data_IF_418430003193
#
_entry.id   IF_418430003193
#
_cell.length_a   1.000
_cell.length_b   1.000
_cell.length_c   1.000
_cell.angle_alpha   90.00
_cell.angle_beta   90.00
_cell.angle_gamma   90.00
#
_symmetry.space_group_name_H-M   'P 1'
#
loop_
_entity.id
_entity.type
_entity.pdbx_description
1 polymer ?
#
# COMPACT_ATOMS: atom_id res chain seq x y z
N UNK A 1 -14.43 -42.44 -21.83
CA UNK A 1 -14.88 -41.52 -20.90
C UNK A 1 -14.31 -40.72 -20.41
N UNK A 2 -14.05 -39.15 -20.20
CA UNK A 2 -13.47 -38.64 -19.29
C UNK A 2 -14.04 -38.52 -18.00
N UNK A 3 -13.25 -39.58 -17.08
CA UNK A 3 -13.76 -39.57 -15.80
C UNK A 3 -13.78 -38.18 -14.80
N UNK A 4 -15.13 -38.19 -14.16
CA UNK A 4 -15.36 -36.86 -13.54
C UNK A 4 -14.15 -36.06 -12.84
N UNK A 5 -13.27 -37.28 -12.13
CA UNK A 5 -11.72 -36.96 -11.63
C UNK A 5 -11.01 -36.02 -12.63
N UNK A 6 -10.83 -36.80 -13.89
CA UNK A 6 -9.60 -36.40 -15.34
C UNK A 6 -10.40 -35.22 -15.33
N UNK A 7 -11.71 -34.92 -15.40
CA UNK A 7 -12.21 -33.51 -15.99
C UNK A 7 -12.01 -32.59 -14.84
N UNK A 8 -12.40 -32.71 -13.57
CA UNK A 8 -12.15 -31.90 -12.45
C UNK A 8 -10.57 -31.59 -12.42
N UNK A 9 -9.67 -32.21 -12.78
CA UNK A 9 -8.56 -31.93 -12.67
C UNK A 9 -7.99 -30.91 -14.01
N UNK A 10 -8.21 -31.09 -15.10
CA UNK A 10 -8.39 -29.92 -16.31
C UNK A 10 -9.02 -29.04 -16.43
N UNK A 11 -10.04 -28.70 -15.57
CA UNK A 11 -10.45 -27.56 -15.11
C UNK A 11 -9.73 -26.79 -14.01
N UNK A 12 -9.23 -27.52 -13.31
CA UNK A 12 -7.94 -27.07 -12.11
C UNK A 12 -6.82 -26.30 -12.61
N UNK A 13 -6.29 -27.24 -13.99
CA UNK A 13 -5.13 -27.36 -14.14
C UNK A 13 -5.39 -26.28 -14.98
N UNK A 14 -6.24 -25.48 -16.05
CA UNK A 14 -6.63 -24.68 -16.79
C UNK A 14 -6.91 -23.50 -16.05
N UNK A 15 -7.39 -23.53 -14.86
CA UNK A 15 -7.70 -22.55 -14.03
C UNK A 15 -6.87 -21.90 -13.08
N UNK A 16 -5.51 -23.00 -13.21
CA UNK A 16 -4.12 -22.59 -12.42
C UNK A 16 -3.31 -22.00 -13.80
N UNK A 17 -3.19 -22.31 -14.89
CA UNK A 17 -2.43 -21.56 -15.79
C UNK A 17 -3.06 -20.48 -16.19
N UNK A 18 -4.35 -20.08 -16.16
CA UNK A 18 -4.76 -18.79 -16.80
C UNK A 18 -4.65 -17.95 -15.66
N UNK A 19 -4.26 -18.28 -14.28
CA UNK A 19 -4.33 -17.22 -13.33
C UNK A 19 -2.36 -17.04 -13.23
N UNK A 20 -1.79 -17.99 -13.86
CA UNK A 20 -0.36 -17.71 -13.44
C UNK A 20 -0.20 -16.67 -14.42
N UNK A 21 -0.59 -17.28 -15.77
CA UNK A 21 -0.72 -15.93 -17.40
C UNK A 21 -1.24 -14.47 -16.38
N UNK A 22 -2.28 -14.34 -15.92
CA UNK A 22 -2.78 -13.03 -15.54
C UNK A 22 -1.39 -12.44 -14.62
N UNK A 23 -0.84 -13.43 -13.56
CA UNK A 23 0.19 -12.86 -12.86
C UNK A 23 1.52 -12.38 -13.37
N UNK A 24 1.67 -12.90 -14.29
CA UNK A 24 2.90 -12.82 -14.89
C UNK A 24 2.73 -11.21 -16.16
N UNK A 25 1.31 -11.40 -16.98
CA UNK A 25 1.37 -10.37 -17.56
C UNK A 25 1.00 -9.21 -16.63
N UNK A 26 -0.21 -9.08 -15.33
CA UNK A 26 -0.58 -7.82 -14.82
C UNK A 26 0.59 -7.68 -13.58
N UNK A 27 0.96 -8.00 -13.35
CA UNK A 27 1.69 -8.68 -11.64
C UNK A 27 0.33 -8.67 -10.78
N UNK A 28 1.14 -9.10 -9.40
CA UNK A 28 -0.19 -9.10 -8.47
C UNK A 28 -0.13 -7.78 -7.51
N UNK A 29 0.42 -6.76 -8.04
CA UNK A 29 0.57 -5.77 -7.57
C UNK A 29 -0.36 -4.54 -7.73
N UNK A 30 -1.33 -5.22 -6.51
CA UNK A 30 -2.77 -4.31 -5.71
C UNK A 30 -1.54 -3.25 -5.10
N UNK A 31 -1.83 -2.17 -5.49
CA UNK A 31 -1.17 -0.89 -5.02
C UNK A 31 -2.05 -0.31 -3.82
N UNK A 32 -1.80 0.31 -2.78
CA UNK A 32 -2.60 0.59 -1.53
C UNK A 32 -2.04 2.43 -2.03
N UNK A 33 -2.40 3.51 -1.19
CA UNK A 33 -2.47 4.61 -1.26
C UNK A 33 -2.60 4.91 0.12
N UNK A 34 -1.49 4.75 1.32
CA UNK A 34 -1.64 4.72 2.62
C UNK A 34 -1.03 6.34 3.07
N UNK A 35 -2.06 6.57 3.80
CA UNK A 35 -2.51 8.41 4.26
C UNK A 35 -2.15 8.19 6.09
N UNK A 36 -1.33 8.34 6.96
CA UNK A 36 -0.72 8.68 7.87
C UNK A 36 -1.08 10.33 8.06
N UNK A 37 -1.36 9.97 9.31
CA UNK A 37 -1.63 11.42 10.08
C UNK A 37 -1.27 11.21 11.79
N UNK A 38 -0.02 11.78 11.93
CA UNK A 38 0.57 11.43 13.05
C UNK A 38 1.68 12.83 13.72
N UNK A 39 1.72 12.76 15.14
CA UNK A 39 2.42 13.89 15.70
C UNK A 39 3.90 13.52 15.53
N UNK A 40 4.43 11.91 15.01
CA UNK A 40 5.29 11.68 14.34
C UNK A 40 5.70 11.36 13.19
N UNK A 41 5.07 12.25 12.31
CA UNK A 41 4.96 12.58 11.01
C UNK A 41 6.49 11.93 10.58
N UNK A 42 7.73 12.94 10.63
CA UNK A 42 8.99 12.76 10.27
C UNK A 42 9.59 11.72 10.86
N UNK A 43 9.33 10.90 11.49
CA UNK A 43 10.08 9.51 11.75
C UNK A 43 9.74 8.45 11.20
N UNK A 44 8.17 8.41 11.05
CA UNK A 44 7.36 7.65 10.19
C UNK A 44 7.96 8.14 8.41
N UNK A 45 8.11 9.02 8.03
CA UNK A 45 8.99 9.42 6.77
C UNK A 45 9.78 8.82 6.50
N UNK A 46 10.59 9.34 7.86
CA UNK A 46 12.43 8.41 7.67
C UNK A 46 12.52 6.88 7.00
N UNK A 47 11.81 6.78 8.48
CA UNK A 47 11.36 4.73 8.50
C UNK A 47 10.84 4.52 7.04
N UNK A 48 9.94 4.73 6.36
CA UNK A 48 9.12 4.45 5.24
C UNK A 48 10.78 4.51 4.42
N UNK A 49 11.15 5.56 3.84
CA UNK A 49 12.00 5.81 3.03
C UNK A 49 13.26 4.89 3.53
N UNK A 50 13.71 4.71 4.40
CA UNK A 50 15.17 4.03 4.93
C UNK A 50 15.06 2.50 4.82
N UNK A 51 13.92 2.09 5.80
CA UNK A 51 13.89 1.13 5.89
C UNK A 51 12.75 0.32 5.03
N UNK A 52 11.88 0.97 4.40
CA UNK A 52 11.28 0.19 3.17
C UNK A 52 11.34 0.70 2.09
N UNK A 53 12.27 1.53 1.38
CA UNK A 53 12.81 2.15 0.29
C UNK A 53 11.76 2.36 -0.60
N UNK A 54 10.46 2.81 0.03
CA UNK A 54 9.33 3.43 -0.59
C UNK A 54 9.07 5.46 -0.45
N UNK A 55 8.54 5.67 -1.68
CA UNK A 55 8.49 7.18 -1.77
C UNK A 55 7.33 7.53 -1.11
N UNK A 56 7.70 8.86 -0.47
CA UNK A 56 6.30 9.60 -0.01
C UNK A 56 6.54 10.98 -0.09
N UNK A 57 5.41 11.24 0.37
CA UNK A 57 4.76 12.99 -0.10
C UNK A 57 4.20 13.42 1.37
N UNK A 58 4.59 14.08 1.45
CA UNK A 58 3.98 15.26 2.83
C UNK A 58 3.20 16.31 2.58
N UNK A 59 1.82 16.13 2.73
CA UNK A 59 0.43 17.15 2.50
C UNK A 59 1.09 18.03 4.24
N UNK A 60 0.90 19.47 4.12
CA UNK A 60 0.94 20.34 5.06
C UNK A 60 -0.78 20.32 5.42
N UNK A 61 -1.07 20.30 6.52
CA UNK A 61 -2.28 19.86 6.77
C UNK A 61 -3.20 21.19 7.94
N UNK A 62 -4.42 21.06 8.60
CA UNK A 62 -4.30 21.65 9.70
C UNK A 62 -5.17 20.75 10.09
N UNK A 63 -5.44 20.17 11.64
CA UNK A 63 -6.23 19.70 12.51
C UNK A 63 -7.41 20.32 12.42
N UNK A 64 -8.40 19.48 11.99
CA UNK A 64 -10.25 19.90 12.25
C UNK A 64 -10.51 19.72 13.50
N UNK A 65 -10.14 19.07 14.42
CA UNK A 65 -10.47 18.64 15.68
C UNK A 65 -9.85 18.75 16.66
N UNK A 66 -10.05 20.01 17.45
CA UNK A 66 -8.43 19.95 18.88
C UNK A 66 -9.58 20.52 19.76
N UNK A 67 -9.91 19.61 21.25
CA UNK A 67 -10.82 19.56 22.17
C UNK A 67 -10.22 20.86 22.78
N UNK A 68 -9.19 21.84 22.44
CA UNK A 68 -9.37 23.48 22.96
C UNK A 68 -9.83 24.45 21.41
N UNK A 69 -10.78 25.05 21.44
CA UNK A 69 -11.11 25.70 20.28
C UNK A 69 -9.93 26.69 20.31
N UNK A 70 -10.01 27.18 18.77
CA UNK A 70 -9.25 28.52 18.59
C UNK A 70 -8.00 28.38 18.12
N UNK A 71 -7.16 27.44 18.37
CA UNK A 71 -6.45 26.78 17.06
C UNK A 71 -6.30 25.35 17.14
N UNK A 72 -6.04 25.67 15.16
CA UNK A 72 -5.69 24.68 14.82
C UNK A 72 -4.47 24.19 14.41
N UNK A 73 -3.38 23.47 15.00
CA UNK A 73 -2.34 22.87 14.56
C UNK A 73 -2.06 22.68 13.54
N UNK A 74 -0.84 22.91 13.11
CA UNK A 74 -0.54 22.62 11.90
C UNK A 74 -0.45 20.99 11.50
N UNK A 75 -0.18 20.53 10.96
CA UNK A 75 0.33 18.90 10.49
C UNK A 75 0.53 18.27 9.73
N UNK A 76 1.23 17.57 9.48
CA UNK A 76 2.00 17.08 8.50
C UNK A 76 1.53 15.55 8.30
N UNK A 77 1.32 15.51 7.08
CA UNK A 77 0.20 14.41 6.73
C UNK A 77 1.31 13.84 5.55
N UNK A 78 1.47 12.41 5.93
CA UNK A 78 2.45 11.04 5.26
C UNK A 78 1.82 10.41 4.45
N UNK A 79 1.81 10.86 2.80
CA UNK A 79 1.69 10.15 1.84
C UNK A 79 2.51 8.82 1.19
N UNK A 80 1.76 7.47 1.50
CA UNK A 80 2.97 6.43 0.54
C UNK A 80 1.95 5.82 -0.52
N UNK A 81 2.45 5.02 -1.45
CA UNK A 81 2.07 4.53 -2.31
C UNK A 81 2.98 2.93 -1.82
N UNK A 82 2.11 1.70 -1.28
CA UNK A 82 3.10 0.53 -0.87
C UNK A 82 1.84 -0.52 -1.94
N UNK A 83 2.34 -1.74 -1.59
CA UNK A 83 2.14 -3.13 -2.72
C UNK A 83 1.44 -3.29 -1.67
N UNK A 84 0.25 -4.39 -1.51
CA UNK A 84 -0.88 -4.85 -0.21
C UNK A 84 0.10 -5.96 0.17
N UNK A 85 1.54 -6.81 0.01
CA UNK A 85 2.19 -7.10 0.69
C UNK A 85 3.26 -6.59 1.40
N UNK A 86 3.28 -5.64 1.37
CA UNK A 86 4.04 -4.35 2.58
C UNK A 86 3.40 -3.76 3.40
N UNK A 87 1.90 -3.94 3.66
CA UNK A 87 0.66 -3.19 4.53
C UNK A 87 1.24 -3.84 6.02
N UNK A 88 1.46 -5.32 6.18
CA UNK A 88 1.85 -5.50 7.38
C UNK A 88 2.96 -5.17 7.76
N UNK A 89 4.06 -5.14 7.24
CA UNK A 89 5.30 -4.31 7.69
C UNK A 89 5.05 -2.97 8.40
N UNK A 90 4.57 -1.80 7.08
CA UNK A 90 3.79 -0.63 7.76
C UNK A 90 3.35 -0.37 8.68
N UNK A 91 2.03 -1.28 8.71
CA UNK A 91 1.46 -1.03 10.29
C UNK A 91 2.03 -1.35 11.68
N UNK A 92 3.00 -2.39 11.51
CA UNK A 92 3.72 -2.74 12.47
C UNK A 92 4.95 -1.94 12.85
N UNK A 93 5.44 -1.25 12.05
CA UNK A 93 6.18 0.02 12.05
C UNK A 93 5.98 1.20 13.01
N UNK A 94 4.69 1.42 12.06
CA UNK A 94 3.97 3.11 12.67
C UNK A 94 3.16 2.94 13.98
N UNK A 95 2.83 1.57 14.34
CA UNK A 95 2.31 1.22 15.69
C UNK A 95 3.28 1.19 17.05
N UNK A 96 4.63 1.15 15.92
CA UNK A 96 5.89 1.20 17.17
C UNK A 96 5.97 2.77 17.23
N UNK A 97 6.46 3.72 16.11
CA UNK A 97 6.60 4.78 16.36
C UNK A 97 5.68 5.47 17.42
N UNK A 98 3.92 4.83 16.87
CA UNK A 98 3.08 6.24 17.26
C UNK A 98 1.69 5.04 17.38
N UNK A 99 1.66 4.45 18.73
CA UNK A 99 0.49 3.98 18.63
C UNK A 99 -1.40 4.57 18.06
N UNK A 100 -0.74 5.58 18.67
CA UNK A 100 -2.01 6.93 18.23
C UNK A 100 -2.19 7.45 16.91
N UNK A 101 -1.33 6.94 16.12
CA UNK A 101 -1.21 7.15 14.49
C UNK A 101 -3.05 7.05 13.70
N UNK A 102 -2.98 8.35 12.91
CA UNK A 102 -4.77 7.66 12.39
C UNK A 102 -3.99 7.38 10.73
N UNK A 103 -4.50 5.94 10.58
CA UNK A 103 -4.10 5.59 9.29
C UNK A 103 -5.21 5.71 8.11
N UNK A 104 -5.01 5.58 6.85
CA UNK A 104 -6.38 5.61 6.01
C UNK A 104 -5.73 5.02 4.32
N UNK A 105 -6.44 3.65 4.52
CA UNK A 105 -5.93 3.07 3.09
C UNK A 105 -6.86 3.16 1.96
N UNK A 106 -6.28 3.13 1.07
CA UNK A 106 -7.74 3.41 -0.47
C UNK A 106 -6.79 2.40 -1.65
N UNK A 107 -7.33 1.60 -2.29
CA UNK A 107 -7.37 0.94 -3.11
C UNK A 107 -6.94 1.84 -4.46
N UNK A 108 -5.63 1.49 -5.06
CA UNK A 108 -5.31 2.52 -6.15
C UNK A 108 -5.23 2.06 -7.26
N UNK A 109 -6.11 2.05 -8.80
CA UNK A 109 -6.49 1.14 -9.38
C UNK A 109 -4.98 1.51 -10.91
N UNK A 110 -4.28 2.52 -10.73
CA UNK A 110 -4.02 3.05 -11.96
C UNK A 110 -3.37 4.39 -11.16
N UNK A 111 -1.67 4.14 -11.20
CA UNK A 111 -0.84 5.02 -11.12
C UNK A 111 -0.16 5.42 -12.64
N UNK A 112 0.36 6.71 -12.63
CA UNK A 112 1.51 6.94 -13.25
C UNK A 112 2.43 7.97 -13.64
N UNK A 113 3.62 7.73 -13.58
CA UNK A 113 5.13 8.23 -13.09
C UNK A 113 5.38 8.20 -11.90
N UNK A 114 5.95 8.57 -10.99
CA UNK A 114 6.54 8.91 -9.62
C UNK A 114 7.58 7.93 -9.19
N UNK A 115 8.26 7.70 -7.95
CA UNK A 115 9.36 6.67 -7.40
C UNK A 115 8.60 5.18 -7.08
N UNK A 116 7.66 4.99 -8.17
CA UNK A 116 6.71 3.57 -7.75
C UNK A 116 7.79 2.79 -8.44
N UNK A 117 8.31 1.31 -7.97
CA UNK A 117 8.90 0.67 -8.49
C UNK A 117 9.01 0.19 -9.56
N UNK A 118 9.62 0.36 -11.03
CA UNK A 118 9.33 0.23 -12.20
C UNK A 118 8.63 -1.26 -12.15
N UNK A 119 7.87 -1.39 -13.18
CA UNK A 119 7.51 -3.26 -13.59
C UNK A 119 8.66 -3.88 -13.87
N UNK A 120 8.73 -4.70 -13.40
CA UNK A 120 9.82 -5.59 -13.63
C UNK A 120 9.80 -5.90 -15.11
N UNK A 121 9.52 -5.93 -16.05
CA UNK A 121 8.99 -6.84 -17.53
C UNK A 121 8.42 -5.49 -17.93
N UNK A 122 8.90 -4.91 -18.82
CA UNK A 122 8.61 -4.25 -20.08
C UNK A 122 9.19 -4.46 -21.44
N UNK A 123 8.84 -6.10 -22.09
CA UNK A 123 8.61 -6.77 -23.43
C UNK A 123 7.53 -7.16 -23.73
#
# INVERSE_FOLDING_TARGET
MLSVETALYSILTYLAASKTIDFIIEGIEEYLGVTIISAHSEEIRVMIIEQMGRGVTLYQGKRGFGKYGEHLPNIDIVFTVITRLEIAKLNAEIERLDPNAFVVMGSIKETKGGMIKKRPLAH
#
